data_IF_634452062046
#
_entry.id   IF_634452062046
#
_cell.length_a   1.000
_cell.length_b   1.000
_cell.length_c   1.000
_cell.angle_alpha   90.00
_cell.angle_beta   90.00
_cell.angle_gamma   90.00
#
_symmetry.space_group_name_H-M   'P 1'
#
loop_
_entity.id
_entity.type
_entity.pdbx_description
1 polymer ?
#
# COMPACT_ATOMS: atom_id res chain seq x y z
N UNK A 1 17.31 -9.90 -8.08
CA UNK A 1 15.61 -10.17 -8.99
C UNK A 1 15.78 -12.00 -8.03
N UNK A 2 15.70 -12.79 -8.82
CA UNK A 2 15.87 -14.12 -8.68
C UNK A 2 16.24 -14.35 -6.83
N UNK A 3 17.09 -14.04 -6.41
CA UNK A 3 17.40 -14.45 -4.74
C UNK A 3 16.31 -13.93 -4.41
N UNK A 4 15.91 -12.64 -4.46
CA UNK A 4 15.14 -11.95 -3.26
C UNK A 4 13.96 -13.08 -3.32
N UNK A 5 13.12 -12.79 -4.70
CA UNK A 5 11.94 -13.86 -4.99
C UNK A 5 12.21 -15.45 -4.03
N UNK A 6 13.00 -15.94 -4.67
CA UNK A 6 13.54 -17.20 -3.81
C UNK A 6 13.32 -17.47 -2.39
N UNK A 7 14.49 -16.38 -1.52
CA UNK A 7 13.86 -15.74 -0.13
C UNK A 7 12.58 -15.51 0.15
N UNK A 8 12.11 -15.14 -0.45
CA UNK A 8 10.11 -14.64 0.13
C UNK A 8 9.81 -15.73 -0.73
N UNK A 9 10.33 -16.88 -1.31
CA UNK A 9 9.22 -17.93 -1.26
C UNK A 9 8.61 -18.03 -2.69
N UNK A 10 8.59 -16.61 -3.70
CA UNK A 10 8.03 -16.93 -4.41
C UNK A 10 8.03 -17.99 -5.76
N UNK A 11 9.33 -18.37 -5.70
CA UNK A 11 9.69 -19.32 -6.42
C UNK A 11 9.43 -20.57 -5.93
N UNK A 12 8.73 -20.91 -4.99
CA UNK A 12 8.86 -22.54 -4.01
C UNK A 12 7.67 -23.14 -4.51
N UNK A 13 7.27 -23.22 -5.92
CA UNK A 13 6.06 -23.84 -6.33
C UNK A 13 6.75 -24.79 -7.11
N UNK A 14 6.06 -25.99 -6.83
CA UNK A 14 6.11 -27.32 -7.48
C UNK A 14 6.49 -27.41 -9.09
N UNK A 15 5.56 -26.94 -9.86
CA UNK A 15 5.47 -26.21 -11.38
C UNK A 15 6.78 -25.09 -11.73
N UNK A 16 6.89 -23.64 -10.76
CA UNK A 16 7.71 -23.15 -11.12
C UNK A 16 9.16 -23.84 -10.81
N UNK A 17 9.67 -24.39 -10.11
CA UNK A 17 11.58 -25.00 -9.77
C UNK A 17 11.44 -25.42 -11.25
N UNK A 18 10.74 -26.63 -12.85
CA UNK A 18 10.97 -26.49 -13.94
C UNK A 18 10.71 -25.86 -14.74
N UNK A 19 9.67 -24.67 -14.54
CA UNK A 19 9.88 -23.54 -16.11
C UNK A 19 11.07 -22.71 -15.67
N UNK A 20 12.08 -22.48 -14.60
CA UNK A 20 12.83 -21.31 -14.23
C UNK A 20 14.60 -22.29 -14.63
N UNK A 21 14.31 -23.53 -14.47
CA UNK A 21 15.38 -24.77 -14.57
C UNK A 21 16.58 -24.16 -15.34
N UNK A 22 16.37 -23.53 -16.48
CA UNK A 22 17.12 -23.02 -17.50
C UNK A 22 17.94 -21.75 -16.71
N UNK A 23 17.16 -20.97 -15.40
CA UNK A 23 17.34 -19.88 -15.60
C UNK A 23 17.90 -19.39 -14.28
N UNK A 24 17.59 -20.49 -13.38
CA UNK A 24 17.88 -20.36 -11.47
C UNK A 24 17.85 -21.43 -11.58
N UNK A 25 18.69 -21.91 -10.48
CA UNK A 25 19.27 -23.24 -9.54
C UNK A 25 18.68 -23.21 -8.32
N UNK A 26 18.58 -21.88 -7.41
CA UNK A 26 18.08 -21.62 -6.13
C UNK A 26 16.83 -21.53 -5.92
N UNK A 27 16.03 -21.89 -6.20
CA UNK A 27 14.41 -21.30 -6.11
C UNK A 27 14.10 -21.11 -4.82
N UNK A 28 14.58 -21.88 -3.69
CA UNK A 28 14.06 -22.01 -2.07
C UNK A 28 14.98 -21.05 -1.23
N UNK A 29 14.38 -20.79 -0.59
CA UNK A 29 15.23 -20.00 1.28
C UNK A 29 16.09 -20.84 1.17
N UNK A 30 15.65 -22.27 1.82
CA UNK A 30 16.63 -23.66 2.26
C UNK A 30 18.13 -23.78 0.86
N UNK A 31 17.61 -23.73 -0.19
CA UNK A 31 18.91 -23.73 -1.27
C UNK A 31 19.70 -22.41 -1.09
N UNK A 32 19.11 -21.23 -0.72
CA UNK A 32 19.65 -19.48 -1.19
C UNK A 32 20.64 -19.99 0.40
N UNK A 33 19.83 -20.40 1.39
CA UNK A 33 20.91 -20.23 2.79
C UNK A 33 21.74 -21.31 3.08
N UNK A 34 21.77 -22.51 2.15
CA UNK A 34 22.85 -23.42 1.98
C UNK A 34 24.08 -23.37 1.05
N UNK A 35 23.71 -22.69 0.19
CA UNK A 35 24.56 -22.00 -0.98
C UNK A 35 25.25 -20.93 -1.36
N UNK A 36 24.43 -19.85 -0.44
CA UNK A 36 24.65 -18.49 -0.76
C UNK A 36 24.09 -17.82 0.45
N UNK A 37 24.98 -18.47 1.82
CA UNK A 37 24.35 -17.15 2.84
C UNK A 37 24.80 -15.88 3.00
N UNK A 38 25.73 -15.49 2.27
CA UNK A 38 25.85 -14.29 1.87
C UNK A 38 25.35 -13.99 1.43
N UNK A 39 24.36 -13.58 0.43
CA UNK A 39 23.65 -13.19 -0.18
C UNK A 39 22.28 -12.91 0.33
N UNK A 40 21.95 -14.43 0.99
CA UNK A 40 20.79 -14.00 2.24
C UNK A 40 21.26 -13.31 3.33
N UNK A 41 22.34 -12.49 3.93
CA UNK A 41 22.42 -11.81 4.89
C UNK A 41 22.17 -10.63 4.11
N UNK A 42 22.76 -10.01 2.92
CA UNK A 42 22.69 -8.81 2.29
C UNK A 42 21.19 -8.82 1.96
N UNK A 43 20.52 -9.40 1.53
CA UNK A 43 19.28 -9.00 1.58
C UNK A 43 17.85 -9.25 2.32
N UNK A 44 18.74 -9.56 3.59
CA UNK A 44 18.19 -9.36 4.87
C UNK A 44 18.14 -8.11 5.78
N UNK A 45 19.18 -7.38 4.89
CA UNK A 45 20.24 -6.18 5.85
C UNK A 45 18.79 -5.04 5.51
N UNK A 46 17.99 -4.97 7.15
CA UNK A 46 17.77 -3.81 7.28
C UNK A 46 17.95 -2.56 7.10
N UNK A 47 19.50 -2.35 6.74
CA UNK A 47 19.85 -0.91 6.25
C UNK A 47 19.66 -0.37 4.75
N UNK A 48 18.92 -1.34 3.88
CA UNK A 48 18.49 -1.42 2.85
C UNK A 48 17.13 -1.33 2.24
N UNK A 49 16.28 -1.62 3.43
CA UNK A 49 15.15 -1.40 3.47
C UNK A 49 13.90 -2.32 2.44
N UNK A 50 14.76 -3.44 2.03
CA UNK A 50 14.21 -4.19 1.11
C UNK A 50 12.89 -4.79 1.28
N UNK A 51 12.01 -5.26 0.42
CA UNK A 51 11.11 -5.73 1.10
C UNK A 51 11.19 -7.30 1.50
N UNK A 52 10.41 -7.47 2.83
CA UNK A 52 10.08 -8.27 3.50
C UNK A 52 9.19 -9.40 3.08
N UNK A 53 8.48 -9.20 2.90
CA UNK A 53 7.17 -9.89 2.46
C UNK A 53 6.50 -10.05 0.53
N UNK A 54 5.78 -10.61 0.13
CA UNK A 54 5.49 -10.89 -1.31
C UNK A 54 4.09 -10.07 -1.24
N UNK A 55 4.33 -9.25 -2.24
CA UNK A 55 2.95 -8.61 -3.05
C UNK A 55 1.54 -9.61 -2.73
N UNK A 56 1.05 -9.42 -1.81
CA UNK A 56 -0.58 -10.62 -2.29
C UNK A 56 -1.96 -10.04 -3.10
N UNK A 57 -1.47 -8.72 -3.90
CA UNK A 57 -1.87 -8.54 -4.61
C UNK A 57 -3.22 -7.24 -4.32
N UNK A 58 -3.21 -7.47 -2.63
CA UNK A 58 -4.05 -5.97 -2.07
C UNK A 58 -3.41 -4.90 -2.08
N UNK A 59 -3.17 -3.87 -3.07
CA UNK A 59 -2.64 -2.63 -3.24
C UNK A 59 -3.87 -1.90 -2.69
N UNK A 60 -3.70 -1.65 -1.41
CA UNK A 60 -4.70 -0.28 -0.91
C UNK A 60 -3.80 0.45 -1.32
N UNK A 61 -3.19 1.37 -1.67
CA UNK A 61 -2.72 2.69 -1.52
C UNK A 61 -3.81 3.76 -0.88
N UNK A 62 -2.65 3.57 0.32
CA UNK A 62 -3.60 4.97 1.02
C UNK A 62 -3.28 6.20 0.66
N UNK A 63 -4.44 6.27 -0.59
CA UNK A 63 -4.68 7.60 -1.41
C UNK A 63 -5.38 8.75 -0.27
N UNK A 64 -4.17 9.29 0.09
CA UNK A 64 -4.65 10.57 1.16
C UNK A 64 -5.70 11.11 0.42
N UNK A 65 -6.87 11.01 0.79
CA UNK A 65 -8.41 11.34 0.27
C UNK A 65 -8.79 11.89 1.37
N UNK A 66 -8.41 13.23 1.74
CA UNK A 66 -9.06 13.93 2.78
C UNK A 66 -10.32 14.48 2.91
N UNK A 67 -10.96 13.89 2.37
CA UNK A 67 -12.24 14.60 1.78
C UNK A 67 -13.32 12.69 2.35
N UNK A 68 -12.81 11.71 1.97
CA UNK A 68 -13.30 10.43 2.61
C UNK A 68 -12.89 9.98 4.15
N UNK A 69 -14.27 10.30 4.62
CA UNK A 69 -14.19 10.65 6.04
C UNK A 69 -14.77 9.28 6.53
N UNK A 70 -15.33 8.05 5.66
CA UNK A 70 -15.97 7.48 6.19
C UNK A 70 -14.59 5.60 6.04
N UNK A 71 -13.80 6.04 4.61
CA UNK A 71 -12.70 4.87 4.45
C UNK A 71 -13.27 4.20 3.03
N UNK A 72 -14.21 4.67 2.45
CA UNK A 72 -14.63 4.18 1.33
C UNK A 72 -13.82 3.89 -0.18
N UNK A 73 -13.29 4.15 -0.09
CA UNK A 73 -12.64 4.46 -1.10
C UNK A 73 -13.40 5.69 -2.49
N UNK A 74 -14.27 6.47 -1.79
CA UNK A 74 -15.47 7.02 -3.05
C UNK A 74 -15.30 8.15 -2.00
N UNK A 75 -15.16 9.64 -2.37
CA UNK A 75 -16.06 11.29 -1.61
C UNK A 75 -16.96 10.92 -2.18
N UNK A 76 -18.50 11.08 -1.76
CA UNK A 76 -19.87 10.63 -2.06
C UNK A 76 -20.43 12.27 -0.95
N UNK A 77 -21.68 11.37 -1.12
CA UNK A 77 -22.89 12.51 -0.21
C UNK A 77 -22.67 11.36 1.24
N UNK A 78 -22.08 10.66 1.27
CA UNK A 78 -21.79 10.15 2.92
C UNK A 78 -20.65 10.93 3.43
N UNK A 79 -19.51 11.37 2.65
CA UNK A 79 -18.72 12.08 3.44
C UNK A 79 -19.23 14.10 3.88
N UNK A 80 -20.23 14.26 2.21
CA UNK A 80 -20.58 15.44 2.48
C UNK A 80 -21.60 15.49 4.19
N UNK A 81 -22.48 14.42 4.06
CA UNK A 81 -22.99 14.75 5.56
C UNK A 81 -22.21 14.70 7.33
N UNK A 82 -21.07 14.23 6.92
CA UNK A 82 -19.77 14.32 7.67
C UNK A 82 -19.93 15.52 8.14
N UNK A 83 -19.29 16.49 7.05
CA UNK A 83 -19.14 17.76 6.95
C UNK A 83 -20.55 18.84 7.20
N UNK A 84 -21.62 18.40 7.39
CA UNK A 84 -22.88 19.14 7.54
C UNK A 84 -23.16 18.47 9.07
N UNK A 85 -22.80 17.91 9.27
CA UNK A 85 -22.58 17.52 10.74
C UNK A 85 -22.35 17.96 11.93
N UNK A 86 -21.14 18.19 11.43
CA UNK A 86 -19.44 19.43 12.09
C UNK A 86 -19.79 20.68 11.54
N UNK A 87 -20.89 20.83 11.35
CA UNK A 87 -20.89 22.40 10.30
C UNK A 87 -20.41 23.63 11.64
N UNK A 88 -19.43 24.41 11.22
CA UNK A 88 -19.19 25.78 12.35
C UNK A 88 -18.54 25.14 13.25
N UNK A 89 -17.86 23.73 13.53
CA UNK A 89 -17.07 23.30 14.16
C UNK A 89 -15.59 23.18 13.45
N UNK A 90 -14.64 22.97 14.71
CA UNK A 90 -13.05 22.88 14.29
C UNK A 90 -11.98 21.96 14.16
N UNK A 91 -11.51 21.48 13.26
CA UNK A 91 -10.67 20.06 13.05
C UNK A 91 -11.12 19.22 12.37
N UNK A 92 -11.43 17.78 11.94
CA UNK A 92 -11.59 17.05 11.35
C UNK A 92 -12.93 17.40 10.24
N UNK A 93 -12.62 17.73 9.70
CA UNK A 93 -13.73 18.54 8.17
C UNK A 93 -12.94 19.70 7.71
N UNK A 94 -12.47 20.38 8.04
CA UNK A 94 -11.51 21.65 7.57
C UNK A 94 -10.60 21.16 6.56
N UNK A 95 -11.15 21.28 5.50
CA UNK A 95 -10.60 20.90 4.06
C UNK A 95 -9.64 21.98 3.93
N UNK A 96 -9.99 23.08 3.64
CA UNK A 96 -9.32 24.26 3.39
C UNK A 96 -8.17 24.92 4.72
N UNK A 97 -8.46 24.60 5.84
CA UNK A 97 -7.71 24.72 6.77
C UNK A 97 -7.96 26.51 7.30
N UNK A 98 -9.48 26.74 7.28
CA UNK A 98 -9.71 27.96 7.41
C UNK A 98 -10.13 28.02 8.55
N UNK A 99 -9.91 26.91 9.83
CA UNK A 99 -10.34 26.85 11.45
C UNK A 99 -11.20 26.64 11.56
N UNK A 100 -12.73 26.61 10.78
CA UNK A 100 -13.70 26.10 10.97
C UNK A 100 -14.29 25.06 9.33
N UNK A 101 -15.19 24.57 9.74
CA UNK A 101 -15.99 23.72 8.93
C UNK A 101 -17.14 24.76 8.26
N UNK A 102 -17.08 24.93 7.21
CA UNK A 102 -17.93 25.64 6.61
C UNK A 102 -18.13 25.90 5.06
N UNK A 103 -18.73 26.50 4.23
CA UNK A 103 -19.08 25.77 3.16
C UNK A 103 -17.94 25.48 1.83
N UNK A 104 -16.68 26.64 2.00
CA UNK A 104 -15.13 26.23 1.54
C UNK A 104 -15.30 24.70 1.65
N UNK A 105 -15.21 24.55 2.87
CA UNK A 105 -14.89 22.64 3.03
C UNK A 105 -15.68 22.01 1.90
N UNK A 106 -17.54 22.74 1.60
CA UNK A 106 -18.02 21.72 0.73
C UNK A 106 -17.49 21.75 -0.52
N UNK A 107 -16.94 22.88 -1.07
CA UNK A 107 -16.65 23.17 -2.01
C UNK A 107 -15.43 22.17 -2.50
N UNK A 108 -14.19 22.19 -1.22
CA UNK A 108 -12.99 21.27 -1.41
C UNK A 108 -13.55 19.49 -1.63
N UNK A 109 -14.48 19.36 -0.89
CA UNK A 109 -15.01 18.04 -1.07
C UNK A 109 -15.27 17.67 -2.50
N UNK A 110 -16.50 18.99 -2.65
CA UNK A 110 -17.14 18.44 -4.48
C UNK A 110 -16.06 18.52 -5.39
N UNK A 111 -14.55 19.09 -5.43
CA UNK A 111 -13.66 18.80 -6.20
C UNK A 111 -12.74 18.04 -5.91
N UNK A 112 -13.70 17.28 -4.87
CA UNK A 112 -12.43 15.56 -5.15
C UNK A 112 -13.77 14.48 -5.24
N UNK A 113 -15.02 15.14 -5.75
CA UNK A 113 -15.83 13.91 -5.76
C UNK A 113 -15.66 12.83 -6.65
N UNK A 114 -16.15 11.45 -6.23
CA UNK A 114 -15.85 10.17 -6.89
C UNK A 114 -14.97 9.28 -6.31
N UNK A 115 -14.33 8.46 -6.84
CA UNK A 115 -13.06 7.93 -7.16
C UNK A 115 -12.00 8.26 -5.83
N UNK A 116 -11.22 8.21 -4.60
CA UNK A 116 -9.91 8.68 -4.65
C UNK A 116 -9.37 8.16 -5.44
N UNK A 117 -7.99 8.96 -6.13
CA UNK A 117 -7.38 8.32 -6.98
C UNK A 117 -6.29 9.54 -7.08
#
# INVERSE_FOLDING_TARGET
>A
YWSLTSILGAQDYSWRIWEISDEWELPTLALMQKNNQAMVALLHDNQWGLATILPDGTYEPSLNCPSDFNGSGFVDASDLLFIIDRWGESGEGDLNDSAYIDAGDVLTLIDAWGLCS
#
